data_IF_305462521105
#
_entry.id   IF_305462521105
#
_cell.length_a   1.000
_cell.length_b   1.000
_cell.length_c   1.000
_cell.angle_alpha   90.00
_cell.angle_beta   90.00
_cell.angle_gamma   90.00
#
_symmetry.space_group_name_H-M   'P 1'
#
loop_
_entity.id
_entity.type
_entity.pdbx_description
1 polymer ?
#
# COMPACT_ATOMS: atom_id res chain seq x y z
N UNK A 1 -25.36 30.54 -35.45
CA UNK A 1 -23.39 30.39 -34.91
C UNK A 1 -23.36 30.46 -33.72
N UNK A 2 -23.50 29.04 -32.96
CA UNK A 2 -22.81 28.93 -31.28
C UNK A 2 -21.58 29.47 -31.12
N UNK A 3 -21.36 30.76 -30.39
CA UNK A 3 -20.54 31.17 -29.93
C UNK A 3 -19.27 30.27 -29.19
N UNK A 4 -18.03 30.61 -29.01
CA UNK A 4 -17.11 29.79 -28.33
C UNK A 4 -17.21 29.37 -27.23
N UNK A 5 -17.78 30.19 -26.04
CA UNK A 5 -18.05 30.35 -24.80
C UNK A 5 -19.08 29.18 -24.59
N UNK A 6 -20.25 29.13 -25.29
CA UNK A 6 -21.36 28.92 -24.97
C UNK A 6 -20.90 26.85 -25.77
N UNK A 7 -20.24 26.78 -26.82
CA UNK A 7 -19.50 25.52 -27.07
C UNK A 7 -18.85 25.14 -25.63
N UNK A 8 -17.87 25.59 -24.82
CA UNK A 8 -17.35 25.21 -24.20
C UNK A 8 -18.07 24.80 -22.94
N UNK A 9 -19.23 25.28 -22.80
CA UNK A 9 -20.31 25.25 -21.63
C UNK A 9 -20.78 23.58 -22.59
N UNK A 10 -21.34 23.49 -23.53
CA UNK A 10 -21.81 22.09 -23.64
C UNK A 10 -20.67 21.11 -23.96
N UNK A 11 -19.52 21.29 -23.83
CA UNK A 11 -18.55 20.41 -23.93
C UNK A 11 -18.33 19.76 -22.39
N UNK A 12 -18.23 21.16 -21.81
CA UNK A 12 -18.22 20.65 -20.38
C UNK A 12 -19.26 19.80 -19.81
N UNK A 13 -20.75 20.18 -20.00
CA UNK A 13 -21.90 19.30 -20.06
C UNK A 13 -21.84 18.10 -19.81
N UNK A 14 -21.28 17.95 -21.84
CA UNK A 14 -20.92 16.53 -22.11
C UNK A 14 -19.86 15.81 -21.92
N UNK A 15 -19.02 16.51 -20.75
CA UNK A 15 -18.58 15.09 -19.84
C UNK A 15 -19.16 14.66 -19.08
N UNK A 16 -20.16 13.34 -20.09
CA UNK A 16 -21.09 12.38 -19.43
C UNK A 16 -20.73 11.72 -18.57
N UNK A 17 -21.47 11.24 -17.35
CA UNK A 17 -21.13 10.33 -16.54
C UNK A 17 -20.81 8.66 -17.00
N UNK A 18 -19.45 8.41 -17.25
CA UNK A 18 -18.71 7.50 -17.77
C UNK A 18 -19.55 6.02 -18.40
N UNK A 19 -19.34 5.72 -19.63
CA UNK A 19 -20.07 4.52 -20.36
C UNK A 19 -20.05 3.01 -19.49
N UNK A 20 -18.98 3.54 -18.41
CA UNK A 20 -19.34 2.12 -17.09
C UNK A 20 -20.51 2.72 -15.97
N UNK A 21 -21.55 3.44 -16.04
CA UNK A 21 -22.51 3.62 -15.57
C UNK A 21 -23.14 2.37 -14.47
N UNK A 22 -23.27 1.17 -15.33
CA UNK A 22 -23.62 -0.18 -15.03
C UNK A 22 -22.72 -0.70 -14.40
N UNK A 23 -22.03 -0.89 -14.56
CA UNK A 23 -20.93 -1.40 -14.09
C UNK A 23 -20.25 -0.55 -12.50
N UNK A 24 -20.04 0.59 -12.68
CA UNK A 24 -20.20 1.51 -11.24
C UNK A 24 -21.39 1.52 -10.23
N UNK A 25 -22.60 1.28 -10.73
CA UNK A 25 -23.80 1.35 -9.92
C UNK A 25 -23.78 0.03 -9.60
N UNK A 26 -23.27 -1.07 -9.86
CA UNK A 26 -23.14 -2.69 -9.64
C UNK A 26 -22.31 -2.92 -8.56
N UNK A 27 -21.03 -1.77 -8.76
CA UNK A 27 -19.72 -1.93 -7.68
C UNK A 27 -20.42 -1.26 -7.01
N UNK A 28 -20.89 -0.01 -6.69
CA UNK A 28 -21.23 0.36 -5.85
C UNK A 28 -22.18 -0.11 -4.66
N UNK A 29 -23.05 -0.57 -4.99
CA UNK A 29 -24.38 -1.21 -5.09
C UNK A 29 -23.20 -2.56 -3.95
N UNK A 30 -22.24 -3.23 -4.52
CA UNK A 30 -21.51 -4.87 -3.83
C UNK A 30 -21.07 -4.38 -2.63
N UNK A 31 -19.99 -3.13 -2.38
CA UNK A 31 -19.53 -2.24 -1.86
C UNK A 31 -20.30 -1.99 -0.90
N UNK A 32 -21.59 -1.36 -0.73
CA UNK A 32 -22.49 -1.04 0.10
C UNK A 32 -22.92 -2.38 0.46
N UNK A 33 -23.36 -3.27 0.42
CA UNK A 33 -23.94 -5.00 0.75
C UNK A 33 -22.35 -5.53 1.61
N UNK A 34 -21.33 -5.11 1.08
CA UNK A 34 -20.55 -5.77 1.66
C UNK A 34 -20.22 -5.45 3.38
N UNK A 35 -20.16 -3.70 3.09
CA UNK A 35 -20.01 -2.91 4.40
C UNK A 35 -21.29 -3.40 5.10
N UNK A 36 -22.72 -3.42 4.40
CA UNK A 36 -23.64 -3.66 5.04
C UNK A 36 -23.33 -5.20 5.95
N UNK A 37 -23.28 -5.89 5.42
CA UNK A 37 -22.93 -7.67 6.28
C UNK A 37 -22.35 -7.29 6.88
N UNK A 38 -20.94 -6.76 7.10
CA UNK A 38 -19.68 -6.34 7.77
C UNK A 38 -20.33 -6.11 8.88
N UNK A 39 -21.26 -4.91 8.72
CA UNK A 39 -21.53 -4.09 10.21
C UNK A 39 -22.48 -5.32 10.84
N UNK A 40 -23.67 -5.61 10.09
CA UNK A 40 -24.57 -6.42 10.69
C UNK A 40 -23.67 -7.88 11.18
N UNK A 41 -22.70 -8.23 11.18
CA UNK A 41 -21.76 -9.20 11.65
C UNK A 41 -21.44 -9.01 12.90
N UNK A 42 -20.29 -7.69 12.48
CA UNK A 42 -20.07 -6.93 13.83
C UNK A 42 -21.09 -7.06 15.02
N UNK A 43 -22.47 -6.15 14.69
CA UNK A 43 -23.69 -6.34 15.55
C UNK A 43 -23.96 -7.74 16.61
N UNK A 44 -24.02 -8.55 15.75
CA UNK A 44 -24.76 -10.24 15.68
C UNK A 44 -23.42 -10.54 16.46
N UNK A 45 -22.26 -9.93 16.76
CA UNK A 45 -21.47 -10.40 17.25
C UNK A 45 -21.22 -9.92 18.58
N UNK A 46 -21.67 -8.98 18.72
CA UNK A 46 -21.40 -7.65 19.88
C UNK A 46 -22.70 -8.02 21.14
N UNK A 47 -24.18 -8.38 20.03
CA UNK A 47 -25.52 -8.47 20.98
C UNK A 47 -24.89 -9.97 21.21
N UNK A 48 -24.22 -11.35 20.78
CA UNK A 48 -23.64 -12.86 21.57
C UNK A 48 -22.74 -12.23 22.79
N UNK A 49 -21.99 -11.32 22.85
CA UNK A 49 -20.60 -11.08 23.81
C UNK A 49 -21.57 -10.30 24.77
N UNK A 50 -22.52 -9.83 24.92
CA UNK A 50 -23.16 -9.19 25.89
C UNK A 50 -22.41 -7.84 26.61
N UNK A 51 -21.23 -7.45 25.73
CA UNK A 51 -20.50 -6.07 26.26
C UNK A 51 -21.61 -5.11 25.61
N UNK A 52 -22.06 -4.47 26.05
CA UNK A 52 -22.40 -2.94 25.57
C UNK A 52 -21.92 -2.05 25.82
N UNK A 53 -20.69 -2.01 26.14
CA UNK A 53 -19.84 -0.85 26.64
C UNK A 53 -18.42 -0.62 25.76
N UNK A 54 -18.42 -1.94 24.84
CA UNK A 54 -17.03 -1.37 23.80
C UNK A 54 -17.84 -0.35 22.48
N UNK A 55 -16.72 0.42 22.74
CA UNK A 55 -16.90 1.93 21.44
C UNK A 55 -16.88 1.27 20.42
N UNK A 56 -17.65 1.81 19.72
CA UNK A 56 -18.13 1.95 18.24
C UNK A 56 -17.15 1.61 17.40
N UNK A 57 -16.40 0.51 16.53
CA UNK A 57 -14.98 0.51 15.65
C UNK A 57 -15.20 1.87 14.80
N UNK A 58 -13.98 2.83 14.61
CA UNK A 58 -13.95 3.71 13.64
C UNK A 58 -13.96 3.35 12.00
N UNK A 59 -14.30 2.40 11.71
CA UNK A 59 -14.78 1.71 10.28
C UNK A 59 -15.50 1.94 9.63
N UNK A 60 -15.63 3.21 8.95
CA UNK A 60 -16.69 3.83 8.57
C UNK A 60 -16.73 2.80 7.08
N UNK A 61 -17.35 1.82 6.61
CA UNK A 61 -16.73 1.37 4.91
C UNK A 61 -16.89 2.07 3.78
N UNK A 62 -17.46 3.40 4.12
CA UNK A 62 -17.87 4.58 2.94
C UNK A 62 -16.47 5.62 2.82
N UNK A 63 -15.13 5.01 3.28
CA UNK A 63 -13.99 5.65 3.52
C UNK A 63 -12.50 5.26 3.20
N UNK A 64 -13.03 3.87 2.47
CA UNK A 64 -12.57 2.56 2.21
C UNK A 64 -11.46 2.99 0.89
N UNK A 65 -10.44 2.29 0.51
CA UNK A 65 -9.55 2.56 -0.39
C UNK A 65 -11.03 1.79 -1.66
N UNK A 66 -11.71 1.07 -1.76
CA UNK A 66 -12.66 0.23 -2.75
C UNK A 66 -13.29 1.57 -3.11
N UNK A 67 -14.13 2.27 -2.43
CA UNK A 67 -14.98 3.31 -3.08
C UNK A 67 -13.92 4.60 -3.91
N UNK A 68 -12.56 4.57 -3.42
CA UNK A 68 -11.61 5.38 -4.34
C UNK A 68 -11.65 4.73 -5.47
N UNK A 69 -11.27 3.16 -5.11
CA UNK A 69 -10.86 2.30 -6.82
C UNK A 69 -11.93 2.41 -7.64
N UNK A 70 -13.52 2.77 -6.93
CA UNK A 70 -14.88 2.95 -8.14
C UNK A 70 -14.92 3.82 -8.45
N UNK A 71 -14.51 4.96 -7.76
CA UNK A 71 -14.50 6.64 -8.18
C UNK A 71 -13.23 6.22 -9.42
N UNK A 72 -12.26 5.87 -9.13
CA UNK A 72 -10.93 6.04 -10.12
C UNK A 72 -11.50 5.20 -11.67
N UNK A 73 -11.72 4.30 -11.33
CA UNK A 73 -12.57 3.11 -12.63
C UNK A 73 -13.76 4.24 -13.52
N UNK A 74 -14.78 4.98 -12.76
CA UNK A 74 -15.85 5.68 -13.23
C UNK A 74 -15.23 6.77 -14.14
N UNK A 75 -14.15 7.45 -13.20
CA UNK A 75 -13.18 8.39 -13.90
C UNK A 75 -12.53 8.22 -15.29
N UNK A 76 -12.29 6.91 -15.07
CA UNK A 76 -11.43 6.35 -16.58
C UNK A 76 -12.11 6.17 -18.15
N UNK A 77 -13.57 5.75 -17.77
CA UNK A 77 -14.24 5.87 -18.60
C UNK A 77 -15.19 7.10 -19.25
N UNK A 78 -14.59 8.39 -18.46
CA UNK A 78 -14.81 9.40 -19.03
C UNK A 78 -14.84 9.95 -20.16
N UNK A 79 -15.62 10.52 -21.10
CA UNK A 79 -14.88 11.13 -22.10
C UNK A 79 -15.01 12.29 -22.55
N UNK A 80 -13.14 12.39 -21.86
CA UNK A 80 -12.84 13.86 -21.48
C UNK A 80 -11.67 14.30 -22.68
N UNK A 81 -11.33 13.38 -23.43
CA UNK A 81 -10.21 13.16 -24.24
C UNK A 81 -10.61 14.73 -25.58
N UNK A 82 -11.86 15.43 -25.43
CA UNK A 82 -12.34 16.13 -26.72
C UNK A 82 -12.32 17.24 -25.92
N UNK A 83 -12.26 17.67 -24.22
CA UNK A 83 -12.36 18.42 -23.95
C UNK A 83 -10.76 18.81 -23.50
N UNK A 84 -9.93 17.88 -22.89
CA UNK A 84 -8.66 18.12 -22.14
C UNK A 84 -7.91 18.73 -24.05
N UNK A 85 -7.95 18.35 -25.22
CA UNK A 85 -7.84 18.92 -26.39
C UNK A 85 -7.87 19.98 -26.68
N UNK A 86 -8.92 20.05 -26.70
CA UNK A 86 -9.56 21.51 -26.54
C UNK A 86 -9.00 22.66 -26.04
N UNK A 87 -8.56 22.50 -24.82
CA UNK A 87 -8.30 23.32 -23.58
C UNK A 87 -6.93 23.14 -23.90
N UNK A 88 -6.11 21.92 -24.34
CA UNK A 88 -4.62 22.52 -24.62
C UNK A 88 -4.45 22.94 -25.72
N UNK A 89 -4.99 23.14 -26.89
CA UNK A 89 -5.45 23.79 -28.10
C UNK A 89 -5.09 25.35 -27.43
N UNK A 90 -6.15 25.95 -26.64
CA UNK A 90 -6.89 27.12 -26.39
C UNK A 90 -5.76 28.03 -25.98
N UNK A 91 -4.85 27.08 -24.96
CA UNK A 91 -4.19 27.75 -23.79
C UNK A 91 -2.61 27.55 -24.29
N UNK A 92 -2.17 26.91 -25.53
CA UNK A 92 -1.59 26.83 -26.19
C UNK A 92 0.09 27.91 -25.62
N UNK A 93 -0.62 29.27 -25.50
CA UNK A 93 0.45 30.15 -25.96
C UNK A 93 0.62 31.22 -24.67
N UNK A 94 0.27 30.42 -23.51
CA UNK A 94 -0.16 30.68 -22.38
C UNK A 94 0.71 30.44 -21.73
N UNK A 95 1.49 31.19 -20.70
CA UNK A 95 2.43 30.33 -19.75
C UNK A 95 1.90 29.22 -19.00
N UNK A 96 2.41 27.99 -18.12
CA UNK A 96 1.80 26.98 -18.00
C UNK A 96 0.82 27.19 -16.81
N UNK A 97 1.84 27.96 -16.13
CA UNK A 97 1.11 28.10 -14.87
C UNK A 97 -0.26 29.21 -14.93
N UNK A 98 -0.72 29.81 -15.87
CA UNK A 98 -1.86 30.65 -16.02
C UNK A 98 -3.46 29.25 -17.16
N UNK A 99 -2.76 28.82 -17.32
CA UNK A 99 -3.47 28.03 -18.56
C UNK A 99 -4.61 27.74 -17.52
N UNK A 100 -4.43 26.48 -16.61
CA UNK A 100 -5.41 26.63 -15.56
C UNK A 100 -6.77 27.33 -15.48
N UNK A 101 -6.07 28.40 -14.51
CA UNK A 101 -7.05 29.75 -14.42
C UNK A 101 -7.66 30.20 -15.49
N UNK A 102 -6.81 30.03 -16.24
CA UNK A 102 -8.05 30.50 -17.89
C UNK A 102 -8.72 29.88 -18.60
N UNK A 103 -8.78 28.49 -18.15
CA UNK A 103 -10.06 27.49 -18.35
C UNK A 103 -10.94 27.63 -17.66
N UNK A 104 -10.64 28.15 -16.03
CA UNK A 104 -11.51 27.68 -14.98
C UNK A 104 -12.27 29.00 -14.78
N UNK A 105 -11.78 30.03 -15.72
CA UNK A 105 -12.89 31.15 -15.94
C UNK A 105 -13.30 31.07 -17.01
N UNK A 106 -13.63 30.31 -17.71
CA UNK A 106 -14.49 29.60 -19.11
C UNK A 106 -15.55 28.79 -18.67
N UNK A 107 -15.22 28.08 -17.43
CA UNK A 107 -16.04 27.15 -17.12
C UNK A 107 -17.20 27.51 -15.97
N UNK A 108 -18.39 26.48 -16.69
CA UNK A 108 -19.71 27.00 -15.01
C UNK A 108 -19.28 26.67 -14.24
N UNK A 109 -19.96 27.21 -13.00
CA UNK A 109 -19.39 27.10 -11.89
C UNK A 109 -20.25 25.96 -11.16
N UNK A 110 -19.64 25.18 -10.60
CA UNK A 110 -19.96 24.27 -9.35
C UNK A 110 -19.46 22.34 -9.87
N UNK A 111 -20.05 21.83 -9.50
CA UNK A 111 -20.00 20.22 -9.76
C UNK A 111 -19.37 19.92 -11.00
N UNK A 112 -19.82 20.10 -12.12
CA UNK A 112 -19.51 19.86 -13.69
C UNK A 112 -18.29 20.66 -13.53
N UNK A 113 -17.97 21.72 -13.05
CA UNK A 113 -16.75 22.94 -13.93
C UNK A 113 -15.69 22.27 -13.19
N UNK A 114 -15.95 21.58 -11.80
CA UNK A 114 -14.83 21.50 -10.77
C UNK A 114 -14.58 19.89 -11.46
N UNK A 115 -15.23 18.83 -11.82
CA UNK A 115 -14.98 17.97 -12.17
C UNK A 115 -14.40 18.04 -13.42
N UNK A 116 -14.50 19.18 -14.82
CA UNK A 116 -13.52 19.27 -15.64
C UNK A 116 -12.69 19.39 -15.66
N UNK A 117 -12.16 20.34 -14.33
CA UNK A 117 -10.87 21.04 -14.14
C UNK A 117 -10.19 19.90 -13.27
N UNK A 118 -10.76 18.91 -12.83
CA UNK A 118 -9.76 17.67 -12.01
C UNK A 118 -9.27 17.12 -13.05
N UNK A 119 -9.81 16.25 -14.24
CA UNK A 119 -9.54 15.57 -15.67
C UNK A 119 -8.06 17.05 -16.00
N UNK A 120 -8.48 18.09 -16.13
CA UNK A 120 -7.19 18.97 -16.76
C UNK A 120 -6.20 19.22 -15.83
N UNK A 121 -6.25 18.84 -14.27
CA UNK A 121 -5.04 18.92 -13.35
C UNK A 121 -4.41 17.25 -13.64
N UNK A 122 -4.69 16.85 -14.26
CA UNK A 122 -4.00 15.30 -14.38
C UNK A 122 -3.37 15.21 -15.99
N UNK A 123 -4.06 16.11 -16.93
CA UNK A 123 -3.49 16.42 -18.22
C UNK A 123 -1.90 16.89 -18.65
N UNK A 124 -1.27 15.96 -18.99
CA UNK A 124 0.19 17.01 -19.51
C UNK A 124 0.36 18.19 -19.47
N UNK A 125 -0.40 18.74 -20.58
CA UNK A 125 -0.30 20.22 -20.87
C UNK A 125 -0.53 20.77 -19.35
N UNK A 126 -1.07 20.92 -18.27
CA UNK A 126 -1.43 21.39 -17.57
C UNK A 126 -0.93 21.04 -16.05
N UNK A 127 -0.19 19.63 -16.09
CA UNK A 127 0.15 19.37 -14.90
C UNK A 127 1.85 20.29 -14.64
N UNK A 128 2.13 20.11 -13.28
CA UNK A 128 3.32 20.48 -12.62
C UNK A 128 4.91 19.66 -13.16
N UNK A 129 5.69 20.15 -13.82
CA UNK A 129 6.46 19.22 -13.96
C UNK A 129 7.06 18.21 -12.86
N UNK A 130 6.90 19.19 -11.78
CA UNK A 130 7.66 18.46 -10.40
C UNK A 130 6.71 17.35 -10.06
N UNK A 131 5.50 17.55 -9.69
CA UNK A 131 4.50 16.72 -9.85
C UNK A 131 4.87 15.71 -10.37
N UNK A 132 4.60 15.65 -11.99
CA UNK A 132 4.46 14.38 -13.49
C UNK A 132 6.09 13.72 -12.65
N UNK A 133 7.34 14.75 -12.54
CA UNK A 133 8.24 13.54 -12.09
C UNK A 133 8.42 12.85 -10.44
N UNK A 134 7.04 13.48 -9.64
CA UNK A 134 7.40 12.86 -8.72
C UNK A 134 5.91 11.36 -8.68
N UNK A 135 5.32 11.61 -9.62
CA UNK A 135 4.15 10.30 -10.25
C UNK A 135 5.20 9.48 -10.96
N UNK A 136 5.77 9.62 -11.68
CA UNK A 136 6.96 8.78 -12.60
C UNK A 136 7.75 8.20 -11.84
N UNK A 137 8.42 8.87 -10.62
CA UNK A 137 9.29 8.45 -10.18
C UNK A 137 8.57 7.02 -9.18
N UNK A 138 7.31 7.76 -8.32
CA UNK A 138 6.02 6.65 -8.03
C UNK A 138 6.03 5.52 -8.88
N UNK A 139 5.53 5.64 -9.72
CA UNK A 139 5.17 4.69 -11.13
C UNK A 139 6.41 3.91 -11.30
N UNK A 140 7.70 4.28 -11.51
CA UNK A 140 8.65 3.36 -11.41
C UNK A 140 9.40 3.15 -9.67
N UNK A 141 8.74 3.40 -9.14
CA UNK A 141 9.13 2.48 -7.88
C UNK A 141 8.17 1.52 -7.51
N UNK A 142 6.70 1.68 -8.40
CA UNK A 142 5.99 0.58 -8.52
C UNK A 142 6.38 -0.67 -9.51
N UNK A 143 6.47 0.05 -10.67
CA UNK A 143 6.89 -0.91 -11.61
C UNK A 143 8.21 -1.79 -11.83
N UNK A 144 8.99 -0.76 -10.88
CA UNK A 144 10.26 -1.42 -10.04
C UNK A 144 9.89 -2.54 -8.71
N UNK A 145 8.79 -2.04 -8.43
CA UNK A 145 8.21 -3.31 -7.14
C UNK A 145 7.93 -4.51 -7.86
N UNK A 146 8.56 -5.53 -8.05
CA UNK A 146 8.26 -6.68 -8.82
C UNK A 146 7.23 -6.86 -8.63
N UNK A 147 6.30 -6.73 -9.27
CA UNK A 147 5.02 -7.17 -9.95
C UNK A 147 5.15 -7.92 -11.30
N UNK A 148 6.23 -8.24 -11.88
CA UNK A 148 6.72 -9.63 -12.88
C UNK A 148 6.76 -10.48 -12.44
N UNK A 149 7.77 -11.06 -11.47
CA UNK A 149 8.05 -12.87 -10.76
C UNK A 149 7.42 -12.67 -9.62
N UNK A 150 6.07 -12.90 -9.59
CA UNK A 150 5.89 -14.11 -8.44
C UNK A 150 6.33 -15.03 -9.59
N UNK A 151 7.19 -15.60 -8.45
CA UNK A 151 7.59 -16.61 -8.79
C UNK A 151 6.72 -17.65 -8.58
N UNK A 152 6.26 -18.55 -9.62
CA UNK A 152 5.41 -19.71 -9.98
C UNK A 152 5.57 -20.44 -8.62
N UNK A 153 4.06 -21.08 -8.32
CA UNK A 153 3.82 -21.69 -6.95
C UNK A 153 4.46 -22.97 -7.21
N UNK A 154 5.04 -23.69 -8.18
CA UNK A 154 5.88 -24.61 -8.75
C UNK A 154 7.68 -24.65 -8.46
N UNK A 155 7.49 -23.20 -8.92
CA UNK A 155 9.40 -22.89 -8.71
C UNK A 155 9.21 -22.46 -7.44
N UNK A 156 8.41 -22.19 -6.49
CA UNK A 156 8.32 -21.81 -5.08
C UNK A 156 8.73 -22.92 -4.42
N UNK A 157 7.52 -24.35 -4.46
CA UNK A 157 8.30 -25.35 -3.84
C UNK A 157 9.23 -26.29 -4.42
N UNK A 158 9.62 -26.02 -5.25
CA UNK A 158 11.28 -26.38 -6.12
C UNK A 158 12.09 -25.90 -5.26
N UNK A 159 12.32 -24.64 -4.91
CA UNK A 159 13.42 -23.99 -4.30
C UNK A 159 13.00 -24.20 -3.00
N UNK A 160 11.91 -24.24 -2.19
CA UNK A 160 11.68 -24.62 -0.77
C UNK A 160 12.38 -26.33 -0.58
N UNK A 161 12.19 -27.36 -1.10
CA UNK A 161 12.19 -28.36 -1.12
C UNK A 161 13.79 -28.93 -1.29
N UNK A 162 14.67 -27.76 -2.33
CA UNK A 162 15.95 -27.20 -2.41
C UNK A 162 16.40 -27.37 -1.44
N UNK A 163 16.26 -26.33 -0.69
CA UNK A 163 16.53 -25.49 0.49
C UNK A 163 16.45 -26.43 1.74
N UNK A 164 15.62 -27.35 2.17
CA UNK A 164 15.35 -28.48 2.74
C UNK A 164 16.89 -29.41 3.02
N UNK A 165 16.79 -29.40 1.44
CA UNK A 165 18.31 -30.57 1.26
C UNK A 165 19.73 -30.17 1.54
N UNK A 166 19.24 -28.69 1.66
CA UNK A 166 20.93 -27.77 2.44
C UNK A 166 20.65 -28.24 3.95
N UNK A 167 22.10 -28.09 4.49
CA UNK A 167 22.52 -28.32 5.81
C UNK A 167 22.64 -26.83 6.33
N UNK A 168 21.91 -27.03 7.38
CA UNK A 168 20.93 -25.50 8.05
C UNK A 168 19.89 -24.33 7.25
N UNK A 169 19.91 -24.83 5.75
CA UNK A 169 18.49 -24.32 4.53
C UNK A 169 17.26 -23.99 5.72
N UNK A 170 17.09 -24.79 6.46
CA UNK A 170 15.74 -25.01 7.55
C UNK A 170 15.38 -23.95 8.43
N UNK A 171 16.70 -24.31 8.93
CA UNK A 171 16.56 -23.18 10.31
C UNK A 171 17.15 -21.65 9.65
N UNK A 172 17.58 -21.19 8.71
CA UNK A 172 17.93 -20.13 7.85
C UNK A 172 16.51 -19.35 7.75
N UNK A 173 15.71 -20.27 7.33
CA UNK A 173 14.60 -19.86 6.75
C UNK A 173 14.01 -19.32 7.96
N UNK A 174 13.25 -20.37 8.61
CA UNK A 174 12.47 -20.10 9.72
C UNK A 174 13.16 -19.29 10.19
N UNK A 175 14.25 -18.94 10.98
CA UNK A 175 15.10 -17.66 11.51
C UNK A 175 14.53 -16.14 10.72
N UNK A 176 14.66 -16.53 9.23
CA UNK A 176 14.19 -14.91 8.51
C UNK A 176 12.81 -15.04 8.62
N UNK A 177 12.43 -15.68 8.60
CA UNK A 177 10.56 -15.50 8.33
C UNK A 177 10.20 -14.44 10.12
N UNK A 178 10.74 -15.29 11.28
CA UNK A 178 10.59 -15.13 12.56
C UNK A 178 11.50 -13.56 12.39
N UNK A 179 12.79 -12.92 12.13
CA UNK A 179 12.98 -11.81 12.41
C UNK A 179 12.43 -10.69 11.40
N UNK A 180 11.83 -10.93 10.61
CA UNK A 180 10.75 -10.04 9.62
C UNK A 180 9.49 -10.16 10.47
N UNK A 181 8.96 -11.13 10.80
CA UNK A 181 7.93 -11.00 11.83
C UNK A 181 7.80 -10.11 13.20
N UNK A 182 9.03 -10.20 13.64
CA UNK A 182 9.71 -9.77 14.80
C UNK A 182 9.60 -8.31 14.64
N UNK A 183 10.42 -8.01 13.46
CA UNK A 183 10.88 -6.51 12.94
C UNK A 183 9.45 -5.88 12.19
N UNK A 184 8.51 -6.35 12.07
CA UNK A 184 7.37 -5.76 11.70
C UNK A 184 6.25 -5.30 12.83
N UNK A 185 6.50 -6.44 13.78
CA UNK A 185 5.73 -5.85 14.85
C UNK A 185 6.25 -5.25 15.61
N UNK A 186 7.59 -4.66 16.01
CA UNK A 186 7.65 -4.01 16.49
C UNK A 186 7.97 -2.81 16.04
N UNK A 187 7.73 -2.51 14.39
CA UNK A 187 7.61 -1.11 13.65
C UNK A 187 5.74 -0.71 14.32
N UNK A 188 4.90 -1.68 14.18
CA UNK A 188 3.74 -1.53 14.50
C UNK A 188 3.17 -0.91 15.84
N UNK A 189 3.98 -1.67 16.86
CA UNK A 189 4.20 -0.93 18.16
C UNK A 189 4.45 0.20 18.54
N UNK A 190 5.08 0.59 17.51
CA UNK A 190 5.82 2.51 17.84
C UNK A 190 5.09 3.37 16.90
N UNK A 191 3.90 3.21 15.87
CA UNK A 191 3.38 3.71 15.13
C UNK A 191 1.74 3.25 15.66
N UNK A 192 1.50 2.90 17.42
CA UNK A 192 0.65 2.37 17.53
C UNK A 192 0.18 3.32 18.87
N UNK A 193 -0.07 4.58 18.67
CA UNK A 193 -0.86 5.34 20.05
C UNK A 193 -2.42 5.41 19.23
N UNK A 194 -2.53 5.28 18.06
CA UNK A 194 -3.74 5.08 17.27
C UNK A 194 -4.09 4.40 16.44
N UNK A 195 -3.75 2.78 16.39
CA UNK A 195 -4.08 1.99 16.26
C UNK A 195 -4.36 0.55 16.77
N UNK A 196 -5.60 0.52 17.97
CA UNK A 196 -5.49 -0.15 18.69
C UNK A 196 -5.62 -1.99 18.47
N UNK A 197 -6.02 -2.11 17.51
CA UNK A 197 -6.67 -3.85 16.99
C UNK A 197 -5.93 -4.60 15.59
N UNK A 198 -5.04 -3.99 15.37
CA UNK A 198 -4.36 -5.09 14.27
C UNK A 198 -2.77 -5.72 14.66
N UNK A 199 -3.34 -6.83 15.94
CA UNK A 199 -2.43 -7.55 16.01
C UNK A 199 -2.12 -8.65 14.88
N UNK A 200 -0.89 -8.37 14.37
CA UNK A 200 -0.16 -9.31 13.18
C UNK A 200 -0.55 -10.75 13.62
N UNK A 201 -0.74 -11.85 12.59
CA UNK A 201 -1.35 -13.16 12.95
C UNK A 201 0.13 -13.51 13.39
N UNK A 202 0.08 -14.81 14.52
CA UNK A 202 1.71 -15.61 14.64
C UNK A 202 2.00 -16.25 13.33
N UNK A 203 3.61 -15.85 13.07
CA UNK A 203 4.04 -16.33 12.02
C UNK A 203 4.09 -18.23 11.70
N UNK A 204 3.76 -18.41 10.96
CA UNK A 204 4.36 -20.11 10.90
C UNK A 204 5.23 -20.58 10.22
N UNK A 205 5.90 -21.23 10.88
CA UNK A 205 7.36 -21.80 10.79
C UNK A 205 7.00 -22.98 9.20
N UNK A 206 7.80 -23.07 8.64
CA UNK A 206 8.07 -24.26 7.29
C UNK A 206 8.49 -25.24 8.32
N UNK A 207 7.85 -26.68 8.32
CA UNK A 207 7.70 -27.83 9.43
C UNK A 207 9.04 -28.71 8.56
N UNK A 208 8.90 -28.73 7.62
CA UNK A 208 9.49 -29.60 6.35
C UNK A 208 8.99 -30.34 5.45
N UNK A 209 9.71 -31.09 4.55
CA UNK A 209 9.68 -31.94 3.28
C UNK A 209 7.99 -31.37 2.29
N UNK A 210 7.23 -32.67 3.68
CA UNK A 210 6.19 -32.65 3.11
C UNK A 210 4.56 -31.52 3.56
N UNK A 211 5.24 -30.60 4.34
CA UNK A 211 4.71 -29.51 4.33
C UNK A 211 5.09 -28.28 3.70
N UNK A 212 6.04 -28.29 2.35
CA UNK A 212 6.22 -27.39 1.73
C UNK A 212 5.06 -27.16 1.08
N UNK A 213 4.08 -27.65 0.43
CA UNK A 213 2.54 -27.07 0.05
C UNK A 213 1.83 -26.69 0.76
N UNK A 214 1.36 -27.21 1.87
CA UNK A 214 0.45 -27.03 3.08
C UNK A 214 1.15 -25.38 3.55
N UNK A 215 1.83 -25.36 3.63
CA UNK A 215 2.71 -24.13 4.04
C UNK A 215 2.50 -23.06 3.29
N UNK A 216 2.90 -23.41 1.60
CA UNK A 216 2.52 -22.28 0.44
C UNK A 216 0.90 -21.98 0.66
N UNK A 217 0.00 -23.08 0.37
CA UNK A 217 -1.32 -22.52 0.75
C UNK A 217 -1.66 -21.52 1.89
N UNK A 218 -1.15 -21.64 2.94
CA UNK A 218 -1.13 -20.61 4.13
C UNK A 218 -0.76 -19.11 3.69
N UNK A 219 0.58 -19.14 2.57
CA UNK A 219 0.35 -18.16 1.98
C UNK A 219 -0.35 -17.21 1.13
N UNK A 220 -1.47 -17.93 0.47
CA UNK A 220 -2.62 -17.15 -0.33
C UNK A 220 -3.76 -16.75 0.47
N UNK A 221 -3.87 -15.50 -0.28
CA UNK A 221 -4.91 -14.93 0.37
C UNK A 221 -5.89 -15.36 -0.49
N UNK A 222 -6.72 -16.75 -0.06
CA UNK A 222 -7.94 -16.89 -0.81
C UNK A 222 -8.08 -18.79 -1.40
N UNK A 223 -6.79 -19.43 -0.81
CA UNK A 223 -7.45 -20.95 -1.19
C UNK A 223 -8.46 -21.20 -0.13
N UNK A 224 -9.75 -21.76 -0.51
CA UNK A 224 -11.19 -21.83 0.26
C UNK A 224 -11.11 -23.15 0.80
N UNK A 225 -10.00 -23.83 1.80
CA UNK A 225 -10.29 -24.82 2.34
C UNK A 225 -10.77 -24.58 3.94
N UNK A 226 -11.23 -25.60 4.64
CA UNK A 226 -11.88 -25.60 5.60
C UNK A 226 -10.86 -24.60 6.82
N UNK A 227 -9.22 -24.60 6.72
CA UNK A 227 -8.81 -23.51 7.41
C UNK A 227 -7.98 -22.53 7.20
N UNK A 228 -9.05 -21.44 5.66
CA UNK A 228 -8.93 -20.58 5.73
C UNK A 228 -9.83 -19.62 6.61
N UNK A 229 -10.87 -19.98 6.90
CA UNK A 229 -11.58 -19.29 7.72
C UNK A 229 -11.03 -18.72 8.67
N UNK A 230 -10.27 -18.84 9.51
CA UNK A 230 -9.53 -18.46 10.98
C UNK A 230 -8.47 -17.58 10.52
N UNK A 231 -7.84 -17.55 9.60
CA UNK A 231 -6.49 -16.82 9.35
C UNK A 231 -7.17 -15.32 8.51
N UNK A 232 -7.15 -14.47 9.07
CA UNK A 232 -7.76 -13.15 8.47
C UNK A 232 -6.60 -11.72 7.48
N UNK A 233 -7.33 -11.73 6.69
CA UNK A 233 -6.93 -10.23 6.05
C UNK A 233 -6.10 -9.47 6.12
N UNK A 234 -4.59 -10.15 6.72
CA UNK A 234 -3.29 -8.93 6.55
C UNK A 234 -2.51 -9.86 6.16
N UNK A 235 -1.41 -10.00 5.15
CA UNK A 235 -0.60 -10.82 4.40
C UNK A 235 0.76 -10.10 4.19
N UNK A 236 1.45 -9.76 5.27
CA UNK A 236 2.72 -9.68 5.28
C UNK A 236 4.10 -11.16 4.66
N UNK A 237 3.07 -12.50 4.89
CA UNK A 237 3.80 -13.37 4.52
C UNK A 237 4.40 -13.52 2.81
N UNK A 238 3.83 -13.74 2.61
CA UNK A 238 4.44 -14.46 0.85
C UNK A 238 5.65 -13.31 0.31
N UNK A 239 5.41 -12.05 0.50
CA UNK A 239 7.11 -11.35 0.19
C UNK A 239 7.74 -11.72 0.52
N UNK A 240 7.94 -12.02 2.00
CA UNK A 240 9.23 -12.23 2.72
C UNK A 240 9.62 -13.89 1.74
N UNK A 241 8.46 -14.53 1.96
CA UNK A 241 9.10 -15.59 0.94
C UNK A 241 9.65 -15.69 -0.42
N UNK A 242 8.77 -14.47 -1.22
CA UNK A 242 9.47 -14.62 -2.16
C UNK A 242 11.08 -14.04 -2.35
N UNK A 243 11.33 -12.98 -1.76
CA UNK A 243 12.59 -12.34 -1.20
C UNK A 243 13.62 -13.38 -1.07
N UNK A 244 12.94 -14.09 0.06
CA UNK A 244 14.18 -15.37 0.49
C UNK A 244 14.48 -15.92 -0.96
N UNK A 245 13.44 -16.82 -1.27
CA UNK A 245 13.74 -17.52 -2.32
C UNK A 245 14.82 -17.12 -3.32
N UNK A 246 14.51 -15.69 -3.60
CA UNK A 246 15.00 -15.17 -5.06
C UNK A 246 16.75 -14.84 -4.83
N UNK A 247 16.77 -14.81 -3.27
CA UNK A 247 17.86 -14.46 -2.89
C UNK A 247 18.73 -16.04 -2.60
N UNK A 248 17.99 -17.14 -2.44
CA UNK A 248 18.58 -18.02 -2.12
C UNK A 248 19.01 -18.94 -4.04
N UNK A 249 18.12 -18.51 -4.81
CA UNK A 249 17.92 -18.69 -6.04
C UNK A 249 19.05 -17.82 -6.58
N UNK A 250 19.48 -17.05 -6.06
CA UNK A 250 21.07 -16.31 -6.48
C UNK A 250 22.48 -16.87 -6.12
N UNK A 251 22.14 -17.08 -4.55
CA UNK A 251 23.53 -17.59 -4.03
C UNK A 251 23.71 -18.98 -4.29
N UNK A 252 22.65 -20.18 -3.91
CA UNK A 252 22.36 -21.55 -3.59
C UNK A 252 23.24 -21.79 -2.38
N UNK A 253 24.18 -21.22 -1.64
CA UNK A 253 25.01 -21.58 -0.71
C UNK A 253 24.54 -21.12 0.31
N UNK A 254 24.18 -21.57 1.81
CA UNK A 254 23.33 -21.28 2.45
C UNK A 254 24.31 -19.98 3.58
N UNK A 255 25.61 -20.42 3.54
CA UNK A 255 26.54 -19.74 4.59
C UNK A 255 26.54 -17.68 3.58
N UNK A 256 26.93 -17.95 2.76
CA UNK A 256 26.92 -17.01 1.74
C UNK A 256 25.45 -16.08 1.58
N UNK A 257 24.19 -17.12 1.33
CA UNK A 257 22.73 -16.23 1.68
C UNK A 257 22.79 -15.99 2.98
N UNK A 258 23.23 -16.44 3.86
CA UNK A 258 23.29 -15.61 5.46
C UNK A 258 24.25 -14.48 6.11
N UNK A 259 25.26 -14.24 4.82
CA UNK A 259 25.89 -13.24 5.10
C UNK A 259 25.54 -12.22 4.40
N UNK A 260 24.73 -11.95 2.96
CA UNK A 260 24.39 -10.93 2.60
C UNK A 260 22.78 -10.86 3.42
N UNK A 261 22.07 -11.86 3.89
CA UNK A 261 20.71 -11.38 4.51
C UNK A 261 21.51 -10.33 6.08
N UNK A 262 22.14 -11.01 6.33
CA UNK A 262 22.76 -10.26 7.25
C UNK A 262 23.39 -8.53 6.95
N UNK A 263 24.32 -8.35 5.96
CA UNK A 263 24.46 -7.40 5.63
C UNK A 263 23.12 -6.33 4.97
N UNK A 264 21.84 -6.96 4.45
CA UNK A 264 21.03 -6.57 3.79
C UNK A 264 20.06 -6.18 5.31
N UNK A 265 20.49 -5.97 6.80
CA UNK A 265 19.99 -6.12 8.17
C UNK A 265 18.92 -7.10 7.56
N UNK A 266 18.43 -7.84 6.96
CA UNK A 266 17.26 -8.75 6.89
C UNK A 266 17.22 -10.20 7.74
N UNK A 267 18.36 -10.71 8.53
CA UNK A 267 18.97 -11.65 9.29
C UNK A 267 19.54 -10.85 10.84
N UNK A 268 19.26 -11.12 11.95
CA UNK A 268 20.12 -10.34 12.79
C UNK A 268 21.39 -10.96 13.15
N UNK A 269 22.63 -10.10 12.90
CA UNK A 269 23.75 -10.89 12.94
C UNK A 269 24.12 -10.62 14.48
N UNK A 270 24.52 -12.07 14.58
CA UNK A 270 25.10 -12.16 16.18
C UNK A 270 26.36 -11.16 16.38
N UNK A 271 26.82 -10.55 15.60
CA UNK A 271 28.36 -9.57 16.00
C UNK A 271 27.98 -8.24 16.02
N UNK A 272 26.99 -8.14 15.96
CA UNK A 272 26.07 -6.43 15.29
C UNK A 272 25.31 -6.51 17.08
N UNK A 273 25.87 -5.95 18.24
CA UNK A 273 24.48 -4.91 19.61
C UNK A 273 23.51 -4.29 18.41
N UNK A 274 22.88 -4.37 18.14
CA UNK A 274 21.67 -3.92 17.95
C UNK A 274 22.18 -2.75 18.49
N UNK A 275 22.32 -1.35 17.31
CA UNK A 275 22.61 -0.07 17.57
C UNK A 275 21.45 0.35 18.08
N UNK A 276 21.46 0.33 19.32
CA UNK A 276 20.30 1.15 20.47
C UNK A 276 20.19 2.58 19.70
N UNK A 277 19.68 3.07 19.05
CA UNK A 277 19.38 4.29 18.89
C UNK A 277 18.08 4.65 19.75
N UNK A 278 18.78 4.88 21.33
CA UNK A 278 18.17 5.17 21.96
C UNK A 278 19.05 6.69 22.24
N UNK A 279 17.78 7.84 21.13
CA UNK A 279 18.55 8.98 21.46
C UNK A 279 17.51 9.14 22.62
N UNK A 280 18.30 9.02 24.69
CA UNK A 280 18.32 9.52 25.25
C UNK A 280 18.21 11.13 25.71
N UNK A 281 17.05 11.90 25.61
CA UNK A 281 17.22 12.93 25.95
C UNK A 281 17.39 13.60 27.20
N UNK A 282 18.38 13.58 27.96
CA UNK A 282 19.12 13.63 28.96
C UNK A 282 20.43 13.80 29.52
N UNK A 283 21.66 13.89 28.77
CA UNK A 283 22.47 14.26 29.17
C UNK A 283 23.57 15.69 27.98
N UNK A 284 23.03 16.74 28.60
CA UNK A 284 23.66 18.01 28.47
C UNK A 284 23.14 18.71 29.97
N UNK A 285 23.50 18.30 31.00
CA UNK A 285 23.84 19.30 32.24
C UNK A 285 25.00 18.91 33.38
N UNK A 286 25.37 18.26 33.08
CA UNK A 286 26.66 18.30 33.86
C UNK A 286 28.29 18.23 33.73
N UNK A 287 28.57 19.04 32.31
CA UNK A 287 30.23 19.77 32.22
C UNK A 287 30.33 21.10 32.38
N UNK A 288 29.39 21.87 32.85
CA UNK A 288 29.68 23.48 32.97
C UNK A 288 29.77 24.42 34.64
N UNK A 289 30.36 22.99 35.38
CA UNK A 289 30.00 23.36 36.93
C UNK A 289 31.88 23.36 37.31
N UNK A 290 32.92 22.93 36.36
CA UNK A 290 33.69 22.89 37.60
C UNK A 290 35.25 23.23 36.72
N UNK A 291 35.14 25.15 36.28
CA UNK A 291 35.68 26.04 36.54
C UNK A 291 35.41 27.18 36.82
N UNK A 292 35.86 27.40 38.66
CA UNK A 292 36.45 28.61 38.97
C UNK A 292 37.04 28.26 40.01
N UNK A 293 38.27 29.15 39.49
CA UNK A 293 39.64 29.50 40.27
C UNK A 293 39.52 29.77 41.30
N UNK A 294 39.79 29.38 42.84
CA UNK A 294 40.44 29.64 43.82
C UNK A 294 40.99 31.07 44.06
N UNK A 295 40.92 32.06 45.07
CA UNK A 295 41.81 32.75 45.54
C UNK A 295 42.16 34.09 44.86
N UNK A 296 42.41 35.32 45.90
CA UNK A 296 42.71 35.37 46.75
C UNK A 296 41.68 36.31 47.64
#
# INVERSE_FOLDING_TARGET
>A
MIYADEKVRQMARSLLPSTGRKEARESRASVHRAARHESRRELATWLRAGDLDADVPDCAPWRGPEIRQVKCSRREGDKVNPFIRWATARTRELPREERLDHVRALLPPGIIGEHALEHLEQAPAFEDPLQAARRERRRQLYARKPGGDWMDRGEQAQLLRALLLKPYGHATFNEFLRARYDATTARDLRASRDRQRATLPPHRPLLGMDDVMPFLDSLEPGAGGPHARNWGTWAPPPQWVCLFLHRFKQYRRIALLREVLQDEDLLPSPYRPQRARFNVPGQRAWQDASERPLHP
#
